data_IF_440194784402
#
_entry.id   IF_440194784402
#
_cell.length_a   1.000
_cell.length_b   1.000
_cell.length_c   1.000
_cell.angle_alpha   90.00
_cell.angle_beta   90.00
_cell.angle_gamma   90.00
#
_symmetry.space_group_name_H-M   'P 1'
#
loop_
_entity.id
_entity.type
_entity.pdbx_description
1 polymer ?
#
# COMPACT_ATOMS: atom_id res chain seq x y z
N UNK A 1 15.01 -4.63 -11.46
CA UNK A 1 14.99 -5.53 -10.84
C UNK A 1 13.59 -4.93 -10.16
N UNK A 2 14.12 -4.97 -8.74
CA UNK A 2 13.09 -5.15 -7.74
C UNK A 2 12.35 -3.42 -8.10
N UNK A 3 12.95 -2.90 -8.82
CA UNK A 3 12.27 -0.99 -9.00
C UNK A 3 11.07 -1.34 -9.58
N UNK A 4 11.16 -2.69 -10.88
CA UNK A 4 9.51 -2.57 -11.32
C UNK A 4 8.08 -3.07 -10.20
N UNK A 5 8.62 -3.96 -9.47
CA UNK A 5 7.48 -4.68 -8.32
C UNK A 5 7.54 -3.57 -7.52
N UNK A 6 8.29 -2.63 -7.00
CA UNK A 6 7.89 -1.92 -5.80
C UNK A 6 7.00 -0.42 -6.41
N UNK A 7 7.29 -0.10 -7.96
CA UNK A 7 6.37 0.67 -8.31
C UNK A 7 4.76 0.19 -9.01
N UNK A 8 5.11 -1.16 -8.92
CA UNK A 8 3.77 -1.48 -9.27
C UNK A 8 2.86 -1.76 -8.47
N UNK A 9 3.37 -2.38 -7.19
CA UNK A 9 2.91 -2.03 -6.00
C UNK A 9 2.52 -1.37 -5.29
N UNK A 10 3.15 -0.18 -5.07
CA UNK A 10 2.91 1.13 -4.72
C UNK A 10 1.45 1.82 -5.50
N UNK A 11 1.72 1.34 -7.06
CA UNK A 11 0.28 1.89 -7.81
C UNK A 11 -0.64 1.54 -7.23
N UNK A 12 -0.14 -0.05 -6.70
CA UNK A 12 -1.63 -0.54 -6.79
C UNK A 12 -2.44 -0.12 -5.38
N UNK A 13 -1.41 -0.15 -4.34
CA UNK A 13 -1.79 0.30 -3.22
C UNK A 13 -2.61 1.66 -3.10
N UNK A 14 -2.48 2.75 -4.03
CA UNK A 14 -2.46 4.05 -4.22
C UNK A 14 -4.10 3.86 -4.58
N UNK A 15 -4.68 2.61 -5.58
CA UNK A 15 -5.68 2.29 -6.49
C UNK A 15 -6.40 1.80 -5.55
N UNK A 16 -6.41 1.05 -5.03
CA UNK A 16 -7.45 0.46 -3.83
C UNK A 16 -7.68 1.39 -2.99
N UNK A 17 -6.58 2.44 -2.61
CA UNK A 17 -6.92 3.54 -1.36
C UNK A 17 -8.01 4.09 -2.02
N UNK A 18 -7.85 4.37 -3.43
CA UNK A 18 -8.67 5.89 -4.07
C UNK A 18 -10.23 4.99 -4.08
N UNK A 19 -10.18 3.46 -4.46
CA UNK A 19 -11.58 3.12 -5.01
C UNK A 19 -11.74 2.98 -3.46
N UNK A 20 -11.32 3.39 -2.07
CA UNK A 20 -11.93 3.51 -0.80
C UNK A 20 -12.37 4.72 -0.07
N UNK A 21 -11.88 5.33 -1.22
CA UNK A 21 -12.56 6.87 -0.85
C UNK A 21 -11.45 7.17 0.27
N UNK A 22 -10.55 7.07 0.57
CA UNK A 22 -9.19 6.69 1.77
C UNK A 22 -8.31 7.91 1.08
N UNK A 23 -7.96 9.00 2.10
CA UNK A 23 -6.45 9.74 1.77
C UNK A 23 -5.52 8.96 2.45
N UNK A 24 -4.18 9.61 2.22
CA UNK A 24 -3.19 8.73 2.13
C UNK A 24 -2.79 8.65 3.86
N UNK A 25 -3.54 9.65 4.60
CA UNK A 25 -3.63 10.02 5.96
C UNK A 25 -4.57 9.03 6.88
N UNK A 26 -5.62 8.62 5.82
CA UNK A 26 -6.77 8.01 6.52
C UNK A 26 -6.40 6.37 6.56
N UNK A 27 -5.57 6.09 5.78
CA UNK A 27 -5.12 4.50 5.75
C UNK A 27 -4.37 4.52 6.19
N UNK A 28 -3.18 5.40 6.81
CA UNK A 28 -1.81 5.61 7.83
C UNK A 28 -2.72 5.35 9.18
N UNK A 29 -3.52 6.22 9.52
CA UNK A 29 -3.82 6.21 10.58
C UNK A 29 -4.69 5.04 10.75
N UNK A 30 -5.35 3.96 10.01
CA UNK A 30 -6.20 2.69 10.36
C UNK A 30 -5.01 1.77 10.21
N UNK A 31 -4.24 1.98 9.78
CA UNK A 31 -3.21 0.32 10.48
C UNK A 31 -2.07 0.76 11.24
N UNK A 32 -2.04 1.88 11.80
CA UNK A 32 -0.73 2.56 12.85
C UNK A 32 0.26 3.08 12.43
N UNK A 33 0.34 3.32 11.58
CA UNK A 33 1.74 3.51 10.55
C UNK A 33 1.70 5.36 10.00
N UNK A 34 3.08 6.00 9.99
CA UNK A 34 3.11 7.04 9.37
C UNK A 34 2.77 7.66 7.89
N UNK A 35 1.57 8.70 7.73
CA UNK A 35 1.38 9.26 6.13
C UNK A 35 2.77 9.21 5.39
N UNK A 36 3.60 9.80 5.92
CA UNK A 36 4.81 9.40 5.05
C UNK A 36 5.69 8.38 4.92
N UNK A 37 4.93 7.51 5.42
CA UNK A 37 5.66 5.92 5.46
C UNK A 37 4.41 5.28 4.38
N UNK A 38 3.31 5.84 4.18
CA UNK A 38 2.40 5.58 3.01
C UNK A 38 2.70 6.33 1.74
N UNK A 39 3.26 7.38 1.52
CA UNK A 39 3.36 8.12 0.67
C UNK A 39 4.85 7.83 -0.12
N UNK A 40 5.73 7.14 0.54
CA UNK A 40 6.78 6.73 0.22
C UNK A 40 6.63 5.39 -0.21
N UNK A 41 5.54 4.15 -0.36
CA UNK A 41 5.30 3.13 -0.32
C UNK A 41 4.57 3.51 -2.10
N UNK A 42 3.79 4.47 -1.80
CA UNK A 42 3.10 4.97 -3.18
C UNK A 42 3.84 5.03 -4.09
N UNK A 43 4.89 5.91 -3.49
CA UNK A 43 5.80 6.39 -5.28
C UNK A 43 6.99 5.73 -5.08
N UNK A 44 6.91 4.20 -4.53
CA UNK A 44 7.79 3.79 -4.45
C UNK A 44 9.62 3.69 -4.16
N UNK A 45 9.31 4.86 -3.11
CA UNK A 45 10.70 5.08 -2.58
C UNK A 45 10.76 4.27 -1.41
N UNK A 46 9.87 3.57 -0.81
CA UNK A 46 10.08 2.51 0.28
C UNK A 46 9.65 1.63 -0.22
N UNK A 47 10.15 0.48 -0.02
CA UNK A 47 10.05 -1.11 -0.09
C UNK A 47 9.26 -1.55 1.46
N UNK A 48 8.01 -1.80 1.58
CA UNK A 48 7.33 -2.29 2.72
C UNK A 48 8.14 -3.59 3.22
N UNK A 49 8.17 -3.87 4.73
CA UNK A 49 8.19 -5.34 4.78
C UNK A 49 7.00 -5.98 4.58
N UNK A 50 6.94 -7.14 4.66
CA UNK A 50 6.10 -8.00 4.60
C UNK A 50 4.98 -7.75 5.82
N UNK A 51 5.30 -7.52 7.14
CA UNK A 51 4.46 -6.96 8.10
C UNK A 51 3.85 -5.85 7.73
N UNK A 52 3.85 -4.84 7.19
CA UNK A 52 3.12 -3.67 7.10
C UNK A 52 2.66 -4.17 5.53
N UNK A 53 2.87 -4.81 4.84
CA UNK A 53 2.33 -5.24 3.46
C UNK A 53 0.82 -6.07 4.20
N UNK A 54 0.93 -6.50 5.09
CA UNK A 54 -0.27 -7.62 5.55
C UNK A 54 -0.92 -6.12 6.34
N UNK A 55 -0.63 -5.53 7.05
CA UNK A 55 -1.09 -4.30 7.48
C UNK A 55 -2.26 -3.08 6.99
N UNK A 56 -1.25 -3.38 5.48
CA UNK A 56 -1.87 -2.36 4.31
C UNK A 56 -3.12 -2.96 3.88
N UNK A 57 -2.85 -4.71 3.75
CA UNK A 57 -4.22 -5.04 3.22
C UNK A 57 -5.29 -5.39 4.38
N UNK A 58 -4.89 -5.50 5.48
CA UNK A 58 -6.49 -5.05 6.25
C UNK A 58 -6.68 -3.83 6.35
N UNK A 59 -5.81 -3.12 6.06
CA UNK A 59 -6.47 -1.24 6.27
C UNK A 59 -7.57 -1.19 5.38
N UNK A 60 -7.18 -1.61 4.18
CA UNK A 60 -7.83 -1.74 2.78
C UNK A 60 -8.96 -2.83 2.27
N UNK A 61 -9.02 -3.58 3.68
CA UNK A 61 -10.21 -4.47 3.45
C UNK A 61 -10.28 -5.25 2.09
N UNK A 62 -8.92 -5.69 2.28
CA UNK A 62 -8.53 -6.79 0.80
C UNK A 62 -7.79 -7.87 1.51
N UNK A 63 -7.79 -9.17 0.73
CA UNK A 63 -6.93 -10.56 0.97
C UNK A 63 -5.75 -9.43 0.49
N UNK A 64 -4.65 -10.32 0.59
CA UNK A 64 -2.88 -10.52 0.40
C UNK A 64 -3.15 -10.77 -1.75
N UNK A 65 -3.88 -11.82 -1.65
CA UNK A 65 -3.84 -12.25 -2.85
C UNK A 65 -4.51 -10.86 -3.42
N UNK A 66 -5.49 -10.83 -3.22
CA UNK A 66 -6.28 -9.28 -4.10
C UNK A 66 -4.93 -8.09 -4.35
N UNK A 67 -4.11 -7.81 -3.23
CA UNK A 67 -3.42 -6.74 -3.35
C UNK A 67 -1.85 -7.30 -4.04
N UNK A 68 -1.89 -8.45 -4.45
CA UNK A 68 -0.85 -8.62 -5.59
C UNK A 68 -1.41 -9.11 -6.69
N UNK A 69 -2.82 -9.22 -6.98
CA UNK A 69 -3.05 -9.55 -8.27
C UNK A 69 -2.16 -8.82 -9.65
N UNK A 70 -1.93 -9.91 -10.34
CA UNK A 70 -1.27 -9.23 -11.27
C UNK A 70 -0.16 -8.71 -11.55
N UNK A 71 0.78 -8.46 -10.17
CA UNK A 71 1.83 -7.90 -10.11
C UNK A 71 3.19 -8.80 -10.61
#
# INVERSE_FOLDING_TARGET
MSTQIRKRFGARIRELRLEKNMLQGDLAHKVGIRESYVSSVETAEKEPCLEVIEMLAKGLGVSLRKLFWDL
#
